data_IF_504793317497
#
_entry.id   IF_504793317497
#
_cell.length_a   1.000
_cell.length_b   1.000
_cell.length_c   1.000
_cell.angle_alpha   90.00
_cell.angle_beta   90.00
_cell.angle_gamma   90.00
#
_symmetry.space_group_name_H-M   'P 1'
#
loop_
_entity.id
_entity.type
_entity.pdbx_description
1 polymer ?
#
# COMPACT_ATOMS: atom_id res chain seq x y z
N UNK A 1 16.02 1.95 -6.59
CA UNK A 1 14.92 2.21 -6.79
C UNK A 1 15.02 1.77 -8.07
N UNK A 2 13.68 0.89 -8.90
CA UNK A 2 14.20 0.18 -10.07
C UNK A 2 12.61 0.69 -11.35
N UNK A 3 13.16 0.85 -12.24
CA UNK A 3 11.83 1.03 -13.57
C UNK A 3 11.38 0.00 -13.90
N UNK A 4 9.92 -0.37 -13.78
CA UNK A 4 9.04 -1.08 -14.09
C UNK A 4 9.44 -1.26 -16.13
N UNK A 5 9.83 -2.44 -16.36
CA UNK A 5 9.76 -2.56 -18.30
C UNK A 5 8.59 -2.32 -18.75
N UNK A 6 7.42 -2.97 -17.76
CA UNK A 6 6.27 -2.61 -18.98
C UNK A 6 5.80 -0.84 -18.70
N UNK A 7 5.85 -0.66 -17.91
CA UNK A 7 5.20 0.89 -17.60
C UNK A 7 6.35 2.45 -18.20
N UNK A 8 7.32 1.88 -17.45
CA UNK A 8 8.73 2.76 -17.37
C UNK A 8 8.65 3.65 -16.12
N UNK A 9 7.56 3.72 -14.96
CA UNK A 9 7.52 4.02 -13.91
C UNK A 9 8.81 3.51 -12.83
N UNK A 10 9.02 3.98 -11.97
CA UNK A 10 8.86 2.97 -10.85
C UNK A 10 8.39 1.92 -10.70
N UNK A 11 8.99 0.60 -10.41
CA UNK A 11 8.64 -0.29 -9.79
C UNK A 11 7.43 -0.32 -9.20
N UNK A 12 6.08 -1.03 -8.46
CA UNK A 12 4.93 -0.61 -7.58
C UNK A 12 3.70 0.54 -8.05
N UNK A 13 5.25 1.79 -8.35
CA UNK A 13 4.35 3.14 -8.87
C UNK A 13 3.26 3.52 -9.77
N UNK A 14 3.52 2.37 -10.81
CA UNK A 14 3.00 2.19 -11.94
C UNK A 14 1.12 1.21 -11.63
N UNK A 15 0.90 1.20 -10.27
CA UNK A 15 -0.33 0.58 -10.46
C UNK A 15 -1.29 1.66 -9.98
N UNK A 16 -2.50 1.59 -10.49
CA UNK A 16 -3.05 0.47 -10.87
C UNK A 16 -3.09 0.03 -12.69
N UNK A 17 -2.61 1.17 -12.84
CA UNK A 17 -2.61 1.24 -14.33
C UNK A 17 -1.65 0.55 -15.36
N UNK A 18 -0.63 0.04 -14.76
CA UNK A 18 0.36 -1.39 -15.15
C UNK A 18 0.35 -2.48 -14.12
N UNK A 19 -0.50 -3.62 -14.87
CA UNK A 19 -0.45 -5.31 -14.06
C UNK A 19 0.85 -5.75 -13.64
N UNK A 20 2.15 -5.41 -13.95
CA UNK A 20 3.19 -5.56 -13.04
C UNK A 20 3.68 -5.20 -11.98
N UNK A 21 2.90 -3.96 -11.72
CA UNK A 21 3.34 -2.80 -10.82
C UNK A 21 1.95 -3.48 -9.71
N UNK A 22 0.66 -3.61 -10.35
CA UNK A 22 -0.25 -4.29 -9.24
C UNK A 22 0.25 -5.41 -8.76
N UNK A 23 0.61 -6.92 -9.44
CA UNK A 23 0.92 -7.65 -8.70
C UNK A 23 2.39 -7.45 -7.45
N UNK A 24 3.31 -7.14 -7.89
CA UNK A 24 4.11 -6.26 -7.32
C UNK A 24 3.56 -5.87 -5.65
N UNK A 25 2.46 -5.05 -5.50
CA UNK A 25 2.04 -4.46 -4.92
C UNK A 25 0.79 -6.12 -3.83
N UNK A 26 0.79 -6.76 -5.06
CA UNK A 26 -0.34 -7.79 -4.24
C UNK A 26 0.69 -8.47 -3.51
N UNK A 27 2.25 -8.96 -4.22
CA UNK A 27 3.01 -9.74 -3.38
C UNK A 27 3.84 -9.47 -2.31
N UNK A 28 3.78 -8.11 -2.17
CA UNK A 28 4.44 -7.76 -0.96
C UNK A 28 3.71 -7.81 0.41
N UNK A 29 2.33 -7.45 0.17
CA UNK A 29 1.17 -7.67 1.52
C UNK A 29 1.49 -9.66 1.43
N UNK A 30 1.31 -10.52 -0.10
CA UNK A 30 1.15 -11.63 0.42
C UNK A 30 2.33 -12.26 0.93
N UNK A 31 3.70 -12.13 0.69
CA UNK A 31 4.88 -12.38 1.52
C UNK A 31 4.29 -12.17 2.83
N UNK A 32 4.19 -10.77 3.49
CA UNK A 32 4.27 -10.78 4.69
C UNK A 32 2.98 -11.79 5.43
N UNK A 33 2.11 -11.72 4.82
CA UNK A 33 0.69 -13.02 5.41
C UNK A 33 1.23 -15.00 5.01
N UNK A 34 2.21 -14.70 3.98
CA UNK A 34 2.66 -16.18 3.82
C UNK A 34 3.88 -16.52 4.68
N UNK A 35 4.86 -15.67 5.51
CA UNK A 35 5.79 -15.30 6.59
C UNK A 35 5.11 -15.85 7.62
N UNK A 36 4.01 -14.89 7.70
CA UNK A 36 3.09 -15.09 9.64
C UNK A 36 2.88 -16.93 9.36
N UNK A 37 1.93 -17.18 8.38
CA UNK A 37 1.57 -18.70 8.66
C UNK A 37 2.42 -19.83 8.83
N UNK A 38 4.00 -18.99 7.73
CA UNK A 38 4.55 -20.07 8.29
C UNK A 38 5.57 -20.30 9.57
N UNK A 39 5.89 -18.96 10.15
CA UNK A 39 6.12 -19.09 11.39
C UNK A 39 5.09 -19.30 12.79
N UNK A 40 3.98 -19.48 12.55
CA UNK A 40 2.59 -19.88 13.66
C UNK A 40 2.54 -21.20 12.88
N UNK A 41 3.03 -21.68 11.89
CA UNK A 41 2.69 -23.07 11.68
C UNK A 41 0.77 -23.59 11.16
N UNK A 42 0.73 -22.53 10.73
CA UNK A 42 -0.81 -22.40 10.30
C UNK A 42 -0.85 -22.74 9.15
N UNK A 43 -2.02 -23.12 8.81
CA UNK A 43 -2.58 -23.25 7.18
C UNK A 43 -3.45 -22.16 6.49
N UNK A 44 -3.72 -21.33 5.73
CA UNK A 44 -3.81 -20.89 4.63
C UNK A 44 -5.35 -21.62 4.76
N UNK A 45 -6.07 -20.73 5.61
CA UNK A 45 -7.48 -21.34 5.90
C UNK A 45 -8.88 -19.84 5.69
N UNK A 46 -9.96 -19.70 5.15
CA UNK A 46 -10.74 -18.47 4.96
C UNK A 46 -11.46 -18.25 6.50
N UNK A 47 -10.97 -19.93 7.34
CA UNK A 47 -11.64 -19.47 8.71
C UNK A 47 -10.34 -18.60 9.86
N UNK A 48 -9.62 -18.63 9.08
CA UNK A 48 -8.31 -17.77 9.67
C UNK A 48 -8.16 -16.44 9.36
N UNK A 49 -8.64 -16.32 8.16
CA UNK A 49 -8.98 -14.90 7.48
C UNK A 49 -10.08 -14.27 8.56
N UNK A 50 -10.95 -14.99 8.49
CA UNK A 50 -12.13 -13.93 9.35
C UNK A 50 -11.94 -13.73 10.95
N UNK A 51 -11.26 -14.66 11.51
CA UNK A 51 -10.75 -14.75 12.79
C UNK A 51 -10.02 -13.39 12.98
N UNK A 52 -8.99 -13.04 12.15
CA UNK A 52 -7.93 -11.96 11.99
C UNK A 52 -8.70 -10.71 11.33
N UNK A 53 -9.08 -10.56 10.67
CA UNK A 53 -10.11 -9.48 10.63
C UNK A 53 -10.99 -8.71 11.91
N UNK A 54 -11.86 -9.99 12.73
CA UNK A 54 -12.29 -9.69 13.47
C UNK A 54 -11.69 -9.21 14.67
N UNK A 55 -10.70 -9.33 14.86
CA UNK A 55 -9.60 -9.29 16.15
C UNK A 55 -8.16 -8.58 15.42
N UNK A 56 -8.05 -7.09 14.60
CA UNK A 56 -6.64 -6.68 14.04
C UNK A 56 -5.53 -6.41 14.59
N UNK A 57 -5.80 -5.96 15.76
CA UNK A 57 -5.32 -5.30 16.54
C UNK A 57 -3.69 -5.90 17.12
N UNK A 58 -3.94 -7.21 17.22
CA UNK A 58 -2.54 -7.99 17.64
C UNK A 58 -1.69 -8.31 16.22
N UNK A 59 -2.32 -8.00 14.90
CA UNK A 59 -1.65 -8.75 13.54
C UNK A 59 -0.97 -7.91 13.15
N UNK A 60 0.12 -7.92 12.52
CA UNK A 60 0.66 -6.68 11.30
C UNK A 60 -0.29 -6.36 10.09
N UNK A 61 0.22 -5.37 10.08
CA UNK A 61 -0.75 -4.92 8.93
C UNK A 61 -0.74 -5.84 7.20
N UNK A 62 0.34 -6.15 7.14
CA UNK A 62 0.30 -7.31 5.93
C UNK A 62 -0.36 -8.44 5.95
N UNK A 63 -0.17 -8.65 7.27
CA UNK A 63 -1.71 -10.21 7.26
C UNK A 63 -2.99 -9.72 7.52
N UNK A 64 -3.01 -8.83 7.99
CA UNK A 64 -4.34 -7.82 8.06
C UNK A 64 -5.42 -7.61 6.64
N UNK A 65 -4.49 -7.24 6.19
CA UNK A 65 -4.53 -6.66 4.71
C UNK A 65 -4.75 -7.67 3.60
N UNK A 66 -4.15 -9.24 3.76
CA UNK A 66 -4.27 -10.12 3.03
C UNK A 66 -5.51 -11.28 3.90
N UNK A 67 -5.53 -11.12 4.96
CA UNK A 67 -6.67 -11.44 5.63
C UNK A 67 -8.06 -10.94 4.46
N UNK A 68 -7.80 -9.73 4.48
CA UNK A 68 -9.30 -8.58 3.43
C UNK A 68 -9.15 -9.19 2.67
N UNK A 69 -7.92 -9.44 2.20
CA UNK A 69 -8.29 -10.36 0.71
C UNK A 69 -8.65 -11.70 -0.10
N UNK A 70 -8.64 -12.19 1.06
CA UNK A 70 -9.48 -13.49 0.96
C UNK A 70 -10.53 -13.57 1.54
N UNK A 71 -11.55 -12.58 1.44
CA UNK A 71 -12.77 -12.36 2.02
C UNK A 71 -14.08 -12.00 1.06
N UNK A 72 -14.93 -11.81 0.72
CA UNK A 72 -15.26 -11.39 -0.25
C UNK A 72 -16.51 -10.56 0.51
N UNK A 73 -16.95 -9.31 0.03
CA UNK A 73 -17.62 -8.72 0.57
C UNK A 73 -19.09 -9.15 0.25
N UNK A 74 -20.24 -9.08 0.97
CA UNK A 74 -21.53 -9.73 0.90
C UNK A 74 -22.34 -8.54 -0.11
N UNK A 75 -21.90 -7.11 0.03
CA UNK A 75 -23.08 -6.36 -0.52
C UNK A 75 -22.12 -5.95 -2.11
N UNK A 76 -20.80 -5.78 -2.34
CA UNK A 76 -20.42 -5.74 -3.51
C UNK A 76 -19.94 -6.46 -4.30
N UNK A 77 -19.39 -7.72 -3.73
CA UNK A 77 -18.93 -8.90 -4.30
C UNK A 77 -17.53 -8.71 -4.37
N UNK A 78 -16.41 -7.76 -4.03
CA UNK A 78 -15.40 -7.67 -4.14
C UNK A 78 -14.79 -7.89 -2.59
N UNK A 79 -13.44 -8.29 -3.03
CA UNK A 79 -12.51 -8.59 -1.82
C UNK A 79 -12.89 -7.53 -0.74
N UNK A 80 -13.06 -7.84 0.41
CA UNK A 80 -13.25 -7.03 1.91
C UNK A 80 -12.22 -5.43 1.72
N UNK A 81 -12.80 -4.44 2.11
CA UNK A 81 -12.30 -2.92 1.96
C UNK A 81 -11.88 -2.59 0.52
N UNK A 82 -11.73 -3.35 -0.56
CA UNK A 82 -11.30 -3.05 -2.04
C UNK A 82 -12.64 -2.45 -3.34
N UNK A 83 -13.63 -2.92 -2.31
CA UNK A 83 -15.03 -2.28 -2.59
C UNK A 83 -15.22 -0.89 -3.05
N UNK A 84 -16.23 -0.52 -4.27
CA UNK A 84 -16.54 1.09 -4.75
C UNK A 84 -16.15 2.21 -3.60
N UNK A 85 -15.80 3.00 -3.44
CA UNK A 85 -16.40 4.31 -2.57
C UNK A 85 -17.81 4.23 -2.16
N UNK A 86 -17.98 4.15 -0.84
CA UNK A 86 -19.65 4.01 -0.82
C UNK A 86 -20.04 3.20 -0.59
N UNK A 87 -19.53 1.74 -0.57
CA UNK A 87 -19.58 0.49 -0.27
C UNK A 87 -19.69 0.62 1.14
N UNK A 88 -20.75 0.43 2.31
CA UNK A 88 -20.32 0.55 3.66
C UNK A 88 -19.32 -0.29 4.32
N UNK A 89 -19.91 -2.12 3.89
CA UNK A 89 -18.66 -2.48 4.75
C UNK A 89 -17.63 -2.59 3.92
N UNK A 90 -17.28 -2.00 2.80
CA UNK A 90 -15.63 -1.82 2.50
C UNK A 90 -15.10 -0.59 2.91
N UNK A 91 -16.20 0.80 2.89
CA UNK A 91 -15.39 1.62 3.42
C UNK A 91 -15.23 1.49 5.12
N UNK A 92 -15.82 0.76 5.97
CA UNK A 92 -15.59 0.02 7.39
C UNK A 92 -14.45 -0.30 7.44
N UNK A 93 -14.11 -1.71 6.76
CA UNK A 93 -12.73 -2.48 6.39
C UNK A 93 -11.94 -1.46 6.09
N UNK A 94 -11.97 -0.66 4.95
CA UNK A 94 -10.96 -0.08 4.84
C UNK A 94 -10.54 1.43 6.04
N UNK A 95 -11.73 1.74 6.85
CA UNK A 95 -11.16 2.18 7.77
C UNK A 95 -10.62 1.49 9.31
N UNK A 96 -10.98 0.16 9.58
CA UNK A 96 -10.49 -0.95 10.83
C UNK A 96 -8.94 -1.31 10.39
N UNK A 97 -8.42 -1.21 8.77
CA UNK A 97 -7.17 -1.93 8.97
C UNK A 97 -6.06 -0.85 8.88
N UNK A 98 -6.67 0.30 9.47
CA UNK A 98 -5.53 0.97 10.29
C UNK A 98 -5.34 0.95 11.81
N UNK A 99 -6.07 0.26 12.30
CA UNK A 99 -5.69 -0.45 13.59
C UNK A 99 -4.74 -1.42 13.32
N UNK A 100 -4.40 -1.86 12.61
CA UNK A 100 -3.14 -3.54 12.32
C UNK A 100 -2.02 -2.80 12.91
N UNK A 101 -0.85 -3.42 13.67
CA UNK A 101 0.46 -2.88 14.14
C UNK A 101 1.24 -2.73 12.64
N UNK A 102 2.27 -1.54 12.93
CA UNK A 102 3.09 -1.42 12.04
C UNK A 102 4.31 -1.43 12.48
N UNK A 103 5.00 -2.51 12.90
CA UNK A 103 6.46 -2.11 13.67
C UNK A 103 7.64 -1.82 12.60
N UNK A 104 8.18 -0.62 12.41
CA UNK A 104 9.02 -0.71 11.39
C UNK A 104 10.26 -1.42 11.39
N UNK A 105 10.54 -2.08 10.35
CA UNK A 105 11.65 -2.85 10.00
C UNK A 105 13.02 -2.31 10.65
N UNK A 106 14.36 -3.32 11.01
CA UNK A 106 15.20 -2.93 11.22
C UNK A 106 15.85 -1.72 10.30
N UNK A 107 16.55 -0.85 10.85
CA UNK A 107 17.37 0.31 9.75
C UNK A 107 16.60 1.43 9.03
N UNK A 108 15.23 1.40 9.62
CA UNK A 108 14.72 2.24 8.75
C UNK A 108 14.11 3.51 9.76
N UNK A 109 13.50 4.35 9.15
CA UNK A 109 13.65 5.57 9.97
C UNK A 109 11.84 5.57 10.47
N UNK A 110 11.67 5.95 11.77
CA UNK A 110 10.20 5.78 12.36
C UNK A 110 9.57 5.89 11.48
N UNK A 111 8.21 5.49 11.30
CA UNK A 111 6.96 5.59 10.77
C UNK A 111 7.20 5.19 9.79
N UNK A 112 8.27 4.68 9.13
CA UNK A 112 8.63 4.13 7.61
C UNK A 112 7.12 3.04 7.38
N UNK A 113 7.17 2.10 7.89
CA UNK A 113 6.05 1.10 7.85
C UNK A 113 4.75 1.43 7.58
N UNK A 114 4.45 2.76 8.72
CA UNK A 114 3.32 3.46 8.65
C UNK A 114 3.44 3.85 7.27
N UNK A 115 3.99 4.46 6.68
CA UNK A 115 4.28 5.00 5.15
C UNK A 115 3.88 4.51 4.21
N UNK A 116 4.77 2.78 4.13
CA UNK A 116 4.39 1.83 3.26
C UNK A 116 3.57 0.80 3.22
N UNK A 117 2.60 0.73 4.72
CA UNK A 117 1.32 0.55 4.58
C UNK A 117 0.28 1.38 3.99
N UNK A 118 0.39 2.68 4.14
CA UNK A 118 -0.57 3.71 3.97
C UNK A 118 -0.70 4.10 2.25
N UNK A 119 0.38 3.63 1.78
CA UNK A 119 0.91 3.82 0.38
C UNK A 119 0.48 2.66 -0.32
N UNK A 120 0.83 1.37 0.03
CA UNK A 120 0.12 0.08 -0.05
C UNK A 120 -1.30 0.45 -0.56
N UNK A 121 -2.30 0.51 0.35
CA UNK A 121 -3.67 0.89 0.66
C UNK A 121 -3.88 1.73 -0.05
N UNK A 122 -3.43 3.13 -0.75
CA UNK A 122 -3.87 3.68 -1.58
C UNK A 122 -3.64 3.41 -2.99
N UNK A 123 -2.41 2.79 -3.42
CA UNK A 123 -2.27 2.24 -4.66
C UNK A 123 -2.68 0.93 -4.70
N UNK A 124 -3.25 0.00 -4.17
CA UNK A 124 -4.06 -1.21 -4.30
C UNK A 124 -5.24 -0.53 -4.43
N UNK A 125 -5.58 0.10 -3.89
CA UNK A 125 -7.07 0.76 -3.80
C UNK A 125 -7.70 2.16 -4.35
N UNK A 126 -6.88 2.42 -5.72
CA UNK A 126 -6.62 3.74 -6.26
C UNK A 126 -7.74 4.52 -6.65
N UNK A 127 -8.72 3.86 -6.81
CA UNK A 127 -10.57 4.43 -7.59
C UNK A 127 -10.94 4.92 -6.54
N UNK A 128 -10.35 4.69 -4.96
CA UNK A 128 -10.94 5.43 -3.98
C UNK A 128 -10.17 6.64 -3.30
N UNK A 129 -9.02 7.20 -4.57
CA UNK A 129 -8.05 8.43 -4.23
C UNK A 129 -8.17 9.41 -5.60
N UNK A 130 -8.27 10.52 -4.89
CA UNK A 130 -8.18 11.34 -6.10
C UNK A 130 -6.80 11.57 -6.80
N UNK A 131 -6.70 11.83 -8.14
CA UNK A 131 -5.17 11.71 -8.94
C UNK A 131 -4.29 12.44 -8.58
N UNK A 132 -3.88 13.65 -7.86
CA UNK A 132 -3.01 13.98 -6.81
C UNK A 132 -2.63 13.31 -5.94
N UNK A 133 -3.26 12.63 -4.89
CA UNK A 133 -2.91 11.71 -3.33
C UNK A 133 -1.94 10.75 -4.52
N UNK A 134 -3.17 9.89 -5.78
CA UNK A 134 -2.49 8.67 -6.54
C UNK A 134 -0.77 9.20 -7.13
N UNK A 135 -0.36 10.43 -7.73
CA UNK A 135 0.69 10.71 -8.30
C UNK A 135 1.89 10.80 -6.99
N UNK A 136 1.63 11.38 -5.98
CA UNK A 136 2.21 11.45 -4.85
C UNK A 136 2.76 9.97 -4.54
N UNK A 137 1.95 9.15 -4.31
CA UNK A 137 2.01 7.58 -3.76
C UNK A 137 3.11 7.07 -4.88
N UNK A 138 2.30 7.18 -6.15
CA UNK A 138 2.74 6.31 -7.20
C UNK A 138 4.50 7.11 -7.43
N UNK A 139 4.99 7.83 -6.83
CA UNK A 139 6.51 8.39 -6.77
C UNK A 139 6.95 8.26 -5.66
N UNK A 140 6.34 8.17 -4.95
CA UNK A 140 6.97 8.32 -3.13
C UNK A 140 7.14 6.59 -2.95
N UNK A 141 6.16 5.86 -3.25
CA UNK A 141 6.14 4.08 -2.46
C UNK A 141 7.74 4.00 -2.62
N UNK A 142 8.06 4.19 -3.72
CA UNK A 142 9.01 3.12 -4.04
C UNK A 142 10.04 3.67 -3.43
N UNK A 143 10.25 4.47 -3.02
CA UNK A 143 11.37 5.45 -2.15
C UNK A 143 11.11 4.80 -0.64
N UNK A 144 9.79 4.87 -0.41
CA UNK A 144 9.39 4.57 0.93
C UNK A 144 9.83 3.24 1.05
N UNK A 145 9.37 2.20 0.53
CA UNK A 145 9.07 1.07 0.48
C UNK A 145 10.95 0.78 0.35
N UNK A 146 11.96 1.69 -0.05
CA UNK A 146 13.48 0.93 -0.05
C UNK A 146 13.76 1.65 0.94
N UNK A 147 13.23 2.36 2.10
CA UNK A 147 13.50 2.61 3.48
C UNK A 147 14.02 4.27 3.97
N UNK A 148 13.70 4.45 2.54
CA UNK A 148 13.93 6.05 2.45
C UNK A 148 12.59 6.45 3.00
N UNK A 149 12.47 8.12 3.86
CA UNK A 149 11.37 8.85 3.94
C UNK A 149 11.93 10.24 3.39
N UNK A 150 10.68 10.82 3.03
CA UNK A 150 10.75 12.10 2.59
C UNK A 150 10.72 13.24 4.32
N UNK A 151 11.44 14.31 3.92
CA UNK A 151 11.11 15.11 5.32
C UNK A 151 9.89 16.06 4.96
N UNK A 152 9.69 16.47 6.16
CA UNK A 152 8.31 17.53 6.12
C UNK A 152 8.13 18.38 4.38
N UNK A 153 9.56 18.90 4.57
CA UNK A 153 10.19 19.77 3.36
C UNK A 153 9.93 19.60 2.31
N UNK A 154 10.38 18.30 1.94
CA UNK A 154 10.26 17.63 0.83
C UNK A 154 9.13 16.82 0.35
N UNK A 155 8.54 16.81 1.53
CA UNK A 155 6.75 16.12 0.94
C UNK A 155 6.30 17.58 0.67
N UNK A 156 5.93 18.82 1.42
CA UNK A 156 5.82 19.89 0.77
C UNK A 156 6.29 20.33 -0.04
N UNK A 157 7.38 20.45 -0.52
CA UNK A 157 7.51 20.50 -2.08
C UNK A 157 7.11 19.85 -3.22
N UNK A 158 6.88 18.56 -2.88
CA UNK A 158 6.63 17.67 -4.03
C UNK A 158 4.83 17.82 -4.06
N UNK A 159 3.94 17.96 -2.63
CA UNK A 159 2.72 18.58 -3.02
C UNK A 159 2.47 19.96 -3.49
N UNK A 160 3.32 20.45 -3.46
CA UNK A 160 3.03 21.94 -4.03
C UNK A 160 3.27 22.36 -5.76
N UNK A 161 4.68 21.14 -6.27
CA UNK A 161 4.61 20.86 -7.77
C UNK A 161 3.15 20.15 -7.97
N UNK A 162 3.02 19.08 -7.53
CA UNK A 162 2.01 18.38 -8.04
C UNK A 162 0.70 19.43 -7.93
N UNK A 163 0.36 19.70 -7.10
CA UNK A 163 -0.75 20.82 -7.20
C UNK A 163 -0.64 22.16 -8.23
N UNK A 164 0.85 22.76 -8.72
CA UNK A 164 1.06 23.51 -9.92
C UNK A 164 0.69 22.45 -11.38
N UNK A 165 0.74 21.53 -11.38
CA UNK A 165 0.31 20.50 -12.61
C UNK A 165 1.68 19.95 -12.99
N UNK A 166 2.91 19.68 -12.10
CA UNK A 166 3.73 18.97 -12.43
C UNK A 166 3.81 17.51 -12.32
N UNK A 167 3.83 16.79 -13.66
CA UNK A 167 3.77 15.05 -14.14
C UNK A 167 4.63 14.08 -13.13
N UNK A 168 4.31 13.26 -13.59
CA UNK A 168 4.87 11.93 -12.77
C UNK A 168 6.73 12.54 -13.81
N UNK A 169 6.93 11.90 -15.35
CA UNK A 169 7.99 12.75 -15.60
C UNK A 169 8.76 13.62 -14.90
N UNK A 170 8.29 14.68 -15.14
CA UNK A 170 9.09 16.04 -14.31
C UNK A 170 9.03 15.36 -12.91
N UNK A 171 8.74 14.86 -12.30
CA UNK A 171 8.75 14.77 -10.93
C UNK A 171 9.44 13.07 -10.65
N UNK A 172 9.54 12.48 -11.24
CA UNK A 172 10.26 11.30 -11.59
C UNK A 172 11.74 11.21 -11.21
N UNK A 173 12.41 12.24 -12.00
CA UNK A 173 13.73 12.47 -11.60
C UNK A 173 14.40 13.18 -10.35
N UNK A 174 13.21 13.87 -9.61
CA UNK A 174 13.13 14.80 -8.66
C UNK A 174 13.76 13.85 -7.54
N UNK A 175 12.36 12.71 -7.40
CA UNK A 175 12.01 11.50 -6.51
C UNK A 175 13.64 10.91 -6.22
N UNK A 176 14.09 10.29 -7.74
CA UNK A 176 15.21 9.68 -7.52
C UNK A 176 16.69 9.86 -6.86
N UNK A 177 16.40 11.23 -6.53
CA UNK A 177 17.63 11.87 -6.09
C UNK A 177 17.74 11.85 -4.64
N UNK A 178 16.74 11.44 -3.82
CA UNK A 178 16.20 11.39 -2.45
C UNK A 178 16.75 10.14 -1.94
N UNK A 179 16.68 9.09 -2.26
CA UNK A 179 17.19 7.87 -1.90
C UNK A 179 19.25 8.52 -1.22
N UNK A 180 19.45 9.52 -0.59
CA UNK A 180 20.72 9.66 0.40
C UNK A 180 20.10 9.52 1.77
#
# INVERSE_FOLDING_TARGET
>A
MHRCPQCGCFEYGGAPACARCGDLLDTLVEDGYQAFLAEQALPDDPDLAEMIVSEIKPYEWRVVDAAFDRLTCADCGSRRGRGPAGCPPCDLDEGFRYSAREPDRPGVPPLNEHAVRVGAAVLRNAHRHGERALLSWRLGFPLVLAGGMFTTAQAQNLRARINKGAGYDELAPWVATRLR
#
